data_IF_334922058595
#
_entry.id   IF_334922058595
#
_cell.length_a   1.000
_cell.length_b   1.000
_cell.length_c   1.000
_cell.angle_alpha   90.00
_cell.angle_beta   90.00
_cell.angle_gamma   90.00
#
_symmetry.space_group_name_H-M   'P 1'
#
loop_
_entity.id
_entity.type
_entity.pdbx_description
1 polymer ?
#
# COMPACT_ATOMS: atom_id res chain seq x y z
N UNK A 1 -10.40 -2.60 18.84
CA UNK A 1 -11.04 -3.90 19.29
C UNK A 1 -9.73 -4.93 19.27
N UNK A 2 -8.73 -5.57 18.30
CA UNK A 2 -7.40 -6.12 18.66
C UNK A 2 -6.49 -5.99 19.88
N UNK A 3 -6.52 -4.51 19.41
CA UNK A 3 -5.25 -4.09 20.31
C UNK A 3 -5.47 -4.54 22.17
N UNK A 4 -7.38 -4.26 22.55
CA UNK A 4 -7.86 -4.57 23.55
C UNK A 4 -7.63 -6.11 23.85
N UNK A 5 -7.66 -6.75 23.12
CA UNK A 5 -7.49 -8.29 23.38
C UNK A 5 -6.24 -8.46 22.97
N UNK A 6 -5.29 -8.13 22.56
CA UNK A 6 -3.93 -8.27 22.36
C UNK A 6 -3.36 -7.78 23.70
N UNK A 7 -3.89 -6.86 24.51
CA UNK A 7 -3.32 -6.65 25.96
C UNK A 7 -3.99 -6.93 26.90
N UNK A 8 -5.06 -7.71 26.95
CA UNK A 8 -5.54 -8.69 27.68
C UNK A 8 -4.90 -9.64 27.72
N UNK A 9 -4.43 -10.41 26.77
CA UNK A 9 -3.83 -11.77 26.54
C UNK A 9 -2.90 -11.77 26.97
N UNK A 10 -1.62 -10.52 26.53
CA UNK A 10 -0.32 -10.47 27.46
C UNK A 10 -0.30 -10.38 28.63
N UNK A 11 -1.52 -9.59 29.17
CA UNK A 11 -1.70 -9.48 30.98
C UNK A 11 -2.14 -11.14 31.29
N UNK A 12 -2.06 -12.01 30.51
CA UNK A 12 -2.28 -13.52 31.06
C UNK A 12 -0.81 -14.03 31.14
N UNK A 13 -0.02 -13.77 30.36
CA UNK A 13 1.24 -13.96 29.92
C UNK A 13 1.63 -14.85 28.82
N UNK A 14 0.89 -14.70 27.65
CA UNK A 14 0.74 -14.65 26.38
C UNK A 14 1.41 -13.87 25.67
N UNK A 15 2.47 -14.03 26.15
CA UNK A 15 3.75 -12.64 25.27
C UNK A 15 4.00 -12.77 24.09
N UNK A 16 4.35 -14.23 23.67
CA UNK A 16 4.94 -14.44 22.40
C UNK A 16 4.55 -14.46 21.33
N UNK A 17 3.33 -15.10 21.31
CA UNK A 17 2.31 -14.73 19.99
C UNK A 17 2.04 -13.25 20.16
N UNK A 18 1.72 -12.15 20.41
CA UNK A 18 0.92 -11.59 20.69
C UNK A 18 1.75 -10.21 19.91
N UNK A 19 1.21 -9.87 18.86
CA UNK A 19 1.55 -8.59 18.25
C UNK A 19 1.68 -7.49 19.26
N UNK A 20 3.00 -6.51 18.64
CA UNK A 20 2.70 -5.26 19.73
C UNK A 20 1.77 -4.16 19.05
N UNK A 21 1.65 -4.34 17.41
CA UNK A 21 0.26 -3.27 17.37
C UNK A 21 -0.05 -3.55 15.69
N UNK A 22 -1.08 -3.16 15.79
CA UNK A 22 -2.21 -3.66 14.81
C UNK A 22 -2.68 -3.21 13.47
N UNK A 23 -2.35 -2.55 12.16
CA UNK A 23 -2.53 -1.66 11.79
C UNK A 23 -4.46 -1.76 11.29
N UNK A 24 -5.18 -0.61 11.07
CA UNK A 24 -6.20 -0.39 11.07
C UNK A 24 -7.36 -0.90 9.77
N UNK A 25 -5.86 -0.75 8.65
CA UNK A 25 -6.53 -0.93 7.46
C UNK A 25 -5.85 -1.86 6.51
N UNK A 26 -6.68 -2.40 5.75
CA UNK A 26 -6.35 -3.05 4.90
C UNK A 26 -7.01 -1.89 3.55
N UNK A 27 -5.61 -1.94 2.65
CA UNK A 27 -6.50 -0.70 1.77
C UNK A 27 -6.84 -1.56 0.72
N UNK A 28 -7.58 -1.22 0.04
CA UNK A 28 -8.48 -2.28 -1.24
C UNK A 28 -8.88 -1.63 -2.61
N UNK A 29 -8.54 -1.36 -3.29
CA UNK A 29 -8.80 -1.08 -4.65
C UNK A 29 -9.66 -1.74 -5.46
N UNK A 30 -10.91 -1.16 -5.29
CA UNK A 30 -12.32 -1.64 -5.81
C UNK A 30 -12.87 -0.80 -6.52
N UNK A 31 -13.40 -1.55 -7.87
CA UNK A 31 -13.95 -0.60 -8.63
C UNK A 31 -14.09 -1.15 -9.86
N UNK A 32 -13.84 -0.42 -11.57
CA UNK A 32 -14.20 -1.09 -12.68
C UNK A 32 -13.82 -0.12 -13.39
N UNK A 33 -14.53 -0.43 -14.99
CA UNK A 33 -15.08 0.12 -16.08
C UNK A 33 -14.66 -0.99 -16.62
N UNK A 34 -14.28 0.13 -18.44
CA UNK A 34 -13.64 -0.95 -19.61
C UNK A 34 -12.20 -0.74 -19.27
N UNK A 35 -11.79 -2.05 -19.62
CA UNK A 35 -10.37 -3.11 -19.57
C UNK A 35 -9.67 -2.61 -20.62
N UNK A 36 -8.40 -2.94 -20.70
CA UNK A 36 -7.40 -2.75 -21.62
C UNK A 36 -8.03 -3.64 -22.80
N UNK A 37 -8.48 -4.45 -23.06
CA UNK A 37 -9.27 -5.41 -23.97
C UNK A 37 -10.55 -4.39 -24.64
N UNK A 38 -11.60 -3.34 -24.21
CA UNK A 38 -12.39 -2.89 -24.48
C UNK A 38 -13.58 -3.96 -23.93
N UNK A 39 -13.90 -4.54 -22.92
CA UNK A 39 -14.59 -5.47 -22.03
C UNK A 39 -14.67 -4.64 -20.58
N UNK A 40 -16.07 -4.42 -20.36
CA UNK A 40 -16.84 -4.06 -18.96
C UNK A 40 -15.50 -5.13 -18.08
N UNK A 41 -15.19 -4.61 -17.16
CA UNK A 41 -14.55 -5.42 -15.73
C UNK A 41 -14.93 -4.48 -14.57
N UNK A 42 -14.65 -5.52 -13.49
CA UNK A 42 -14.42 -5.06 -11.96
C UNK A 42 -13.42 -5.23 -11.57
N UNK A 43 -12.86 -4.54 -10.55
CA UNK A 43 -11.33 -4.89 -9.77
C UNK A 43 -11.38 -5.40 -7.88
N UNK A 44 -10.71 -6.24 -7.61
CA UNK A 44 -10.33 -6.20 -6.08
C UNK A 44 -9.23 -6.23 -6.05
N UNK A 45 -8.74 -5.17 -6.11
CA UNK A 45 -7.09 -5.18 -5.54
C UNK A 45 -7.28 -5.27 -4.39
N UNK A 46 -6.44 -6.52 -3.33
CA UNK A 46 -5.72 -6.15 -2.70
C UNK A 46 -4.31 -6.54 -2.17
N UNK A 47 -3.63 -5.96 -3.13
CA UNK A 47 -1.94 -5.67 -3.08
C UNK A 47 -1.68 -4.56 -2.10
N UNK A 48 -2.64 -3.69 -2.04
CA UNK A 48 -2.00 -2.48 -0.82
C UNK A 48 -2.26 -2.53 0.26
N UNK A 49 -3.26 -4.08 0.74
CA UNK A 49 -3.59 -4.81 2.12
C UNK A 49 -2.38 -5.09 2.43
N UNK A 50 -1.10 -5.42 2.15
CA UNK A 50 0.22 -6.10 2.46
C UNK A 50 0.85 -5.33 3.17
N UNK A 51 0.35 -4.85 4.46
CA UNK A 51 1.76 -3.74 5.68
C UNK A 51 1.92 -4.64 6.36
N UNK A 52 3.04 -3.72 6.89
CA UNK A 52 3.96 -4.50 8.22
C UNK A 52 3.37 -4.41 9.39
N UNK A 53 3.38 -5.88 9.61
CA UNK A 53 2.77 -6.01 11.17
C UNK A 53 3.78 -5.83 12.19
N UNK A 54 3.02 -5.70 13.53
CA UNK A 54 3.77 -5.18 14.77
C UNK A 54 4.19 -5.88 14.97
N UNK A 55 5.72 -5.63 15.81
CA UNK A 55 6.73 -6.36 16.62
C UNK A 55 6.21 -7.53 17.37
N UNK A 56 6.63 -8.94 17.36
CA UNK A 56 6.38 -9.40 18.57
C UNK A 56 7.34 -9.11 20.19
N UNK A 57 7.38 -10.00 21.08
CA UNK A 57 7.74 -9.27 22.19
C UNK A 57 9.29 -9.71 22.31
N UNK A 58 10.01 -10.83 21.44
CA UNK A 58 11.25 -11.32 21.35
C UNK A 58 11.61 -10.93 19.56
N UNK A 59 10.64 -10.54 19.00
CA UNK A 59 11.19 -10.61 17.44
C UNK A 59 10.69 -9.15 16.69
N UNK A 60 11.39 -8.72 15.86
CA UNK A 60 10.72 -7.65 15.16
C UNK A 60 9.02 -8.11 14.32
N UNK A 61 8.98 -7.32 13.78
CA UNK A 61 7.57 -7.16 13.04
C UNK A 61 8.23 -7.78 11.77
N UNK A 62 6.87 -8.34 10.67
CA UNK A 62 7.20 -8.98 9.79
C UNK A 62 6.81 -8.60 8.87
N UNK A 63 7.32 -7.80 7.60
CA UNK A 63 7.66 -7.18 6.81
C UNK A 63 6.88 -7.40 5.42
N UNK A 64 5.83 -6.64 5.07
CA UNK A 64 4.71 -7.14 4.10
C UNK A 64 3.90 -8.25 4.26
N UNK A 65 3.20 -8.37 5.51
CA UNK A 65 2.47 -9.25 6.21
C UNK A 65 0.90 -8.49 5.79
N UNK A 66 -0.06 -9.34 5.56
CA UNK A 66 -1.35 -9.34 5.10
C UNK A 66 -2.05 -8.18 6.24
N UNK A 67 -3.38 -7.92 6.40
CA UNK A 67 -4.11 -7.47 7.68
C UNK A 67 -4.08 -8.82 8.57
N UNK A 68 -3.89 -8.40 9.86
CA UNK A 68 -3.77 -9.58 10.87
C UNK A 68 -4.81 -10.68 10.50
N UNK A 69 -6.27 -10.16 10.43
CA UNK A 69 -7.38 -11.23 9.95
C UNK A 69 -7.27 -12.16 8.74
N UNK A 70 -5.89 -11.64 7.97
CA UNK A 70 -6.14 -12.69 6.99
C UNK A 70 -4.54 -12.53 6.80
N UNK A 71 -3.73 -13.71 7.52
CA UNK A 71 -2.33 -13.77 7.55
C UNK A 71 -1.81 -14.45 6.78
N UNK A 72 -1.96 -15.00 5.69
CA UNK A 72 -1.92 -15.40 4.44
C UNK A 72 -2.19 -14.10 3.05
N UNK A 73 -2.44 -12.88 3.62
CA UNK A 73 -2.41 -12.31 2.85
C UNK A 73 -1.33 -12.30 1.46
N UNK A 74 -1.52 -12.28 0.41
CA UNK A 74 -0.64 -12.24 -0.92
C UNK A 74 -1.23 -10.73 -1.66
N UNK A 75 0.35 -10.44 -1.98
CA UNK A 75 0.44 -8.78 -2.51
C UNK A 75 -0.11 -9.40 -4.15
N UNK A 76 -0.15 -10.44 -4.53
CA UNK A 76 -0.16 -10.93 -5.91
C UNK A 76 1.10 -10.21 -6.85
N UNK A 77 1.01 -11.59 -8.07
CA UNK A 77 1.78 -11.16 -9.34
C UNK A 77 1.88 -9.90 -9.60
N UNK A 78 2.91 -9.07 -10.31
CA UNK A 78 2.40 -7.56 -10.89
C UNK A 78 2.04 -8.27 -12.18
N UNK A 79 2.19 -9.07 -12.68
CA UNK A 79 1.63 -9.53 -14.43
C UNK A 79 0.52 -9.85 -14.47
N UNK A 80 0.00 -10.84 -13.08
CA UNK A 80 -1.09 -10.97 -13.12
C UNK A 80 -2.82 -9.94 -12.91
N UNK A 81 -1.89 -8.74 -12.38
CA UNK A 81 -2.40 -7.50 -12.16
C UNK A 81 -2.69 -6.72 -13.44
N UNK A 82 -1.40 -7.00 -14.33
CA UNK A 82 -1.31 -6.39 -15.11
C UNK A 82 -2.23 -7.23 -16.42
N UNK A 83 -2.23 -7.94 -16.51
CA UNK A 83 -3.23 -8.69 -17.16
C UNK A 83 -4.58 -8.79 -17.21
N UNK A 84 -5.22 -8.48 -15.80
CA UNK A 84 -6.29 -8.69 -15.50
C UNK A 84 -6.97 -7.11 -15.48
N UNK A 85 -6.08 -5.39 -15.27
CA UNK A 85 -6.77 -4.63 -15.31
C UNK A 85 -5.67 -3.70 -16.05
N UNK A 86 -6.27 -2.55 -16.76
CA UNK A 86 -5.64 -1.68 -17.23
C UNK A 86 -4.79 -0.72 -16.49
N UNK A 87 -3.84 -1.62 -15.78
CA UNK A 87 -2.87 -1.05 -14.94
C UNK A 87 -1.01 -1.67 -15.51
N UNK A 88 -0.20 -0.33 -15.53
CA UNK A 88 0.66 -0.86 -15.74
C UNK A 88 1.98 -0.14 -14.71
N UNK A 89 2.79 -1.24 -13.85
CA UNK A 89 3.20 -0.98 -12.77
C UNK A 89 4.33 -0.46 -13.20
N UNK A 90 5.13 0.77 -12.45
CA UNK A 90 6.33 1.38 -12.93
C UNK A 90 6.89 0.70 -11.37
N UNK A 91 6.42 0.93 -10.51
CA UNK A 91 7.53 0.27 -9.28
C UNK A 91 6.27 -0.25 -8.46
N UNK A 92 6.93 -1.34 -7.45
CA UNK A 92 6.72 -1.96 -6.08
C UNK A 92 8.17 -2.33 -5.58
N UNK A 93 7.35 -1.35 -4.33
CA UNK A 93 8.93 -1.77 -3.52
C UNK A 93 8.69 -1.78 -1.85
N UNK A 94 9.48 -1.71 -1.29
CA UNK A 94 9.51 -1.32 0.16
C UNK A 94 9.39 0.07 0.57
N UNK A 95 8.75 0.07 1.16
CA UNK A 95 8.49 1.66 1.86
C UNK A 95 9.48 1.90 2.99
N UNK A 96 10.39 2.70 2.71
CA UNK A 96 11.93 3.04 3.43
C UNK A 96 11.05 4.21 4.71
N UNK A 97 11.58 3.46 5.82
CA UNK A 97 11.09 4.44 7.33
C UNK A 97 9.91 4.28 7.39
N UNK A 98 8.89 2.72 6.82
CA UNK A 98 7.75 2.70 7.17
C UNK A 98 7.14 2.25 8.83
N UNK A 99 8.32 1.15 9.31
CA UNK A 99 8.34 0.45 10.41
C UNK A 99 8.07 1.65 11.89
N UNK A 100 7.49 0.99 12.77
CA UNK A 100 7.71 1.98 14.07
C UNK A 100 8.78 1.53 14.33
N UNK A 101 9.45 1.90 15.18
CA UNK A 101 10.67 1.84 16.17
C UNK A 101 10.38 1.68 17.72
N UNK A 102 10.87 0.60 17.79
CA UNK A 102 10.51 0.52 19.46
C UNK A 102 11.87 -0.62 19.91
N UNK A 103 11.86 -1.24 21.11
CA UNK A 103 12.99 -2.55 21.71
C UNK A 103 13.12 -3.65 20.25
N UNK A 104 11.87 -3.56 19.38
CA UNK A 104 11.40 -4.43 18.61
C UNK A 104 11.07 -3.77 17.39
N UNK A 105 11.08 -3.54 15.93
CA UNK A 105 10.90 -2.54 15.31
C UNK A 105 9.39 -3.34 14.44
N UNK A 106 8.49 -2.87 14.33
CA UNK A 106 7.32 -2.99 13.61
C UNK A 106 7.79 -3.60 11.89
N UNK A 107 6.72 -3.93 11.23
CA UNK A 107 7.39 -4.76 9.69
C UNK A 107 7.00 -3.57 8.57
N UNK A 108 8.14 -3.42 7.99
CA UNK A 108 8.02 -2.85 7.08
C UNK A 108 6.74 -2.63 5.93
N UNK A 109 6.35 -1.69 5.31
CA UNK A 109 5.09 -1.33 4.49
C UNK A 109 6.25 -1.80 3.14
N UNK A 110 4.82 -1.81 2.12
CA UNK A 110 5.42 -1.54 0.64
C UNK A 110 4.68 -0.08 0.08
N UNK A 111 5.01 0.29 -1.30
CA UNK A 111 4.67 1.12 -1.63
C UNK A 111 4.68 0.31 -3.35
N UNK A 112 3.33 0.88 -4.12
CA UNK A 112 3.15 0.78 -5.47
C UNK A 112 3.02 1.93 -6.42
N UNK A 113 3.91 2.22 -7.57
CA UNK A 113 3.13 3.05 -8.21
C UNK A 113 2.68 2.41 -9.53
N UNK A 114 1.69 2.72 -10.18
CA UNK A 114 0.66 2.74 -11.44
C UNK A 114 0.30 3.55 -12.30
N UNK A 115 0.34 3.01 -13.31
CA UNK A 115 -0.41 3.93 -14.54
C UNK A 115 -1.75 3.17 -14.87
N UNK A 116 -2.49 3.59 -14.82
CA UNK A 116 -3.99 3.50 -15.57
C UNK A 116 -3.35 3.94 -17.06
N UNK A 117 -3.98 3.12 -17.91
CA UNK A 117 -3.83 2.80 -19.25
C UNK A 117 -4.27 2.38 -20.33
N UNK A 118 -4.22 2.34 -21.81
CA UNK A 118 -5.60 1.74 -22.53
C UNK A 118 -6.98 1.62 -21.97
N UNK A 119 -7.21 2.02 -21.31
CA UNK A 119 -8.41 2.36 -21.24
C UNK A 119 -9.82 3.66 -21.45
N UNK A 120 -10.54 3.75 -21.90
CA UNK A 120 -11.65 4.70 -22.12
C UNK A 120 -11.84 5.31 -20.89
N UNK A 121 -11.94 4.85 -19.80
CA UNK A 121 -12.58 4.98 -18.48
C UNK A 121 -12.40 3.91 -17.20
N UNK A 122 -11.92 3.96 -16.56
CA UNK A 122 -11.69 2.90 -14.98
C UNK A 122 -11.51 3.69 -13.49
N UNK A 123 -12.53 3.49 -12.61
CA UNK A 123 -12.80 4.94 -11.77
C UNK A 123 -12.47 3.47 -10.73
N UNK A 124 -11.46 3.74 -9.95
CA UNK A 124 -11.33 3.00 -8.33
C UNK A 124 -11.67 3.42 -7.36
N UNK A 125 -11.84 2.93 -6.23
CA UNK A 125 -12.36 3.82 -4.59
C UNK A 125 -11.09 2.99 -4.08
N UNK A 126 -10.18 3.44 -3.05
CA UNK A 126 -9.68 3.08 -2.25
C UNK A 126 -9.85 3.11 -1.16
N UNK A 127 -10.97 1.97 -0.79
CA UNK A 127 -11.36 1.33 1.01
C UNK A 127 -9.84 1.24 1.81
N UNK A 128 -10.01 2.24 2.58
CA UNK A 128 -8.89 1.91 4.03
C UNK A 128 -9.04 2.87 4.64
N UNK A 129 -8.57 2.62 6.21
CA UNK A 129 -8.16 3.82 7.33
C UNK A 129 -6.64 4.19 8.01
N UNK A 130 -6.14 3.38 7.02
CA UNK A 130 -4.53 3.95 7.10
C UNK A 130 -4.12 5.27 7.24
N UNK A 131 -4.71 6.38 6.98
CA UNK A 131 -4.21 7.60 6.58
C UNK A 131 -4.51 8.63 8.14
N UNK A 132 -5.60 8.31 8.46
CA UNK A 132 -5.77 9.38 9.77
C UNK A 132 -5.43 8.58 11.26
N UNK A 133 -5.16 7.38 10.86
CA UNK A 133 -4.89 6.65 12.15
C UNK A 133 -3.35 6.30 12.56
N UNK A 134 -2.68 6.32 13.12
CA UNK A 134 -1.83 5.66 13.66
C UNK A 134 -1.96 4.38 14.51
N UNK A 135 -1.01 2.66 14.50
CA UNK A 135 -1.41 1.92 15.10
C UNK A 135 0.42 2.21 15.83
N UNK A 136 0.04 2.48 16.84
CA UNK A 136 1.16 2.58 17.90
C UNK A 136 1.17 1.10 18.65
N UNK A 137 2.50 0.82 18.99
CA UNK A 137 2.65 0.27 19.97
C UNK A 137 1.90 -0.24 20.77
N UNK A 138 1.52 -0.94 22.07
CA UNK A 138 0.65 -1.48 22.70
C UNK A 138 1.56 -1.32 24.00
N UNK A 139 2.31 -1.57 23.96
CA UNK A 139 4.03 -1.21 25.34
C UNK A 139 4.60 -0.13 24.90
N UNK A 140 4.04 0.81 24.61
CA UNK A 140 5.06 2.16 24.34
C UNK A 140 5.75 2.39 22.81
N UNK A 141 5.80 1.25 22.23
CA UNK A 141 6.64 1.27 20.70
C UNK A 141 5.79 3.07 20.09
N UNK A 142 6.77 3.19 19.35
CA UNK A 142 6.19 4.29 18.43
C UNK A 142 5.25 3.77 17.36
N UNK A 143 4.61 4.23 16.34
CA UNK A 143 4.08 4.15 15.02
C UNK A 143 4.53 3.97 14.13
N UNK A 144 3.94 3.15 13.28
CA UNK A 144 4.76 3.46 11.64
C UNK A 144 4.02 4.36 11.26
N UNK A 145 4.28 4.33 9.92
CA UNK A 145 3.99 5.51 8.75
C UNK A 145 2.33 5.11 8.24
N UNK A 146 1.65 6.24 8.08
CA UNK A 146 0.77 6.20 7.67
C UNK A 146 0.78 5.85 6.13
N UNK A 147 -0.55 5.47 5.78
CA UNK A 147 -0.31 5.22 4.02
C UNK A 147 -0.83 6.64 3.79
N UNK A 148 -0.37 6.69 2.42
CA UNK A 148 -0.96 7.88 1.26
C UNK A 148 -1.06 7.68 0.11
N UNK A 149 -1.80 8.20 -0.49
CA UNK A 149 -2.60 8.57 -1.84
C UNK A 149 -1.93 9.08 -2.98
N UNK A 150 -1.26 9.51 -3.68
CA UNK A 150 -0.65 10.70 -4.87
C UNK A 150 -1.52 9.87 -5.99
N UNK A 151 -2.23 11.06 -6.73
CA UNK A 151 -2.63 10.96 -8.15
C UNK A 151 -2.27 11.69 -8.90
N UNK A 152 -1.90 11.67 -9.92
CA UNK A 152 -1.19 12.70 -11.03
C UNK A 152 -1.95 12.73 -12.43
N UNK A 153 -2.92 12.70 -12.85
CA UNK A 153 -3.76 13.46 -13.33
C UNK A 153 -2.84 14.18 -15.06
N UNK A 154 -3.53 13.89 -16.02
CA UNK A 154 -2.75 14.53 -16.99
C UNK A 154 -1.49 14.65 -17.12
N UNK A 155 -0.72 13.24 -16.57
CA UNK A 155 0.25 13.43 -17.22
C UNK A 155 0.90 13.02 -18.11
N UNK A 156 2.56 13.16 -18.32
CA UNK A 156 3.10 13.25 -19.61
C UNK A 156 3.90 11.63 -19.83
N UNK A 157 3.66 11.24 -19.33
CA UNK A 157 4.05 9.44 -19.13
C UNK A 157 3.28 9.01 -20.47
N UNK A 158 2.22 9.41 -21.04
CA UNK A 158 2.55 8.54 -22.96
C UNK A 158 3.05 9.32 -23.79
N UNK A 159 3.47 10.40 -23.55
CA UNK A 159 4.31 11.28 -24.44
C UNK A 159 5.67 10.56 -24.37
N UNK A 160 6.12 10.87 -23.57
CA UNK A 160 7.49 10.21 -22.78
C UNK A 160 7.80 8.90 -23.74
N UNK A 161 6.77 7.97 -23.48
CA UNK A 161 7.03 6.79 -24.10
C UNK A 161 6.76 6.74 -25.65
N UNK A 162 6.27 7.96 -26.23
CA UNK A 162 5.70 8.01 -27.88
C UNK A 162 7.27 7.93 -28.36
N UNK A 163 8.08 9.23 -27.58
CA UNK A 163 9.39 9.45 -27.73
C UNK A 163 10.59 8.51 -27.54
N UNK A 164 9.88 7.40 -26.56
CA UNK A 164 11.32 6.10 -26.17
C UNK A 164 11.88 6.93 -24.85
N UNK A 165 11.43 7.67 -24.31
CA UNK A 165 12.04 8.20 -23.18
C UNK A 165 11.86 7.06 -22.44
N UNK A 166 12.79 6.76 -21.16
CA UNK A 166 12.40 6.18 -20.04
C UNK A 166 11.66 6.66 -19.13
N UNK A 167 10.59 5.66 -18.64
CA UNK A 167 9.95 5.83 -17.22
C UNK A 167 10.20 6.75 -15.97
N UNK A 168 10.10 7.25 -15.51
CA UNK A 168 10.47 7.62 -14.67
C UNK A 168 10.16 6.59 -13.28
N UNK A 169 10.99 5.50 -13.16
CA UNK A 169 10.91 4.45 -12.07
C UNK A 169 10.70 5.35 -10.43
N UNK A 170 10.44 5.47 -10.04
CA UNK A 170 10.63 5.71 -8.35
C UNK A 170 11.47 4.74 -7.88
N UNK A 171 13.07 5.07 -7.41
CA UNK A 171 13.99 4.12 -7.04
C UNK A 171 14.56 5.00 -5.25
N UNK A 172 13.46 5.47 -4.89
CA UNK A 172 13.57 5.69 -3.43
C UNK A 172 12.23 6.25 -3.15
N UNK A 173 11.69 7.09 -1.63
CA UNK A 173 10.44 7.45 -1.24
C UNK A 173 9.47 8.23 -2.15
N UNK A 174 8.40 8.87 -2.04
CA UNK A 174 7.59 9.39 -3.30
C UNK A 174 7.99 10.66 -3.37
N UNK A 175 9.12 11.41 -2.76
CA UNK A 175 9.30 12.36 -2.97
C UNK A 175 11.14 12.37 -3.95
N UNK A 176 11.15 11.27 -4.38
CA UNK A 176 11.99 11.12 -5.20
C UNK A 176 12.11 11.87 -6.63
N UNK A 177 13.63 12.32 -6.94
CA UNK A 177 13.34 13.40 -8.14
C UNK A 177 12.56 12.83 -9.19
N UNK A 178 13.17 11.68 -9.76
CA UNK A 178 12.55 10.73 -10.80
C UNK A 178 10.76 11.04 -10.87
N UNK A 179 9.99 10.75 -9.36
CA UNK A 179 8.39 10.71 -9.19
C UNK A 179 8.54 12.09 -10.01
N UNK A 180 8.83 13.24 -9.43
CA UNK A 180 8.80 14.54 -8.96
C UNK A 180 8.95 14.99 -10.70
N UNK A 181 9.86 14.28 -11.57
CA UNK A 181 9.72 14.51 -12.53
C UNK A 181 8.37 14.52 -13.95
N UNK A 182 7.97 13.44 -13.31
CA UNK A 182 6.55 13.46 -14.29
C UNK A 182 5.43 14.44 -13.81
N UNK A 183 5.14 15.01 -14.72
CA UNK A 183 4.19 16.03 -15.01
C UNK A 183 2.79 16.08 -14.64
N UNK A 184 2.18 17.04 -14.74
CA UNK A 184 0.91 16.57 -14.72
C UNK A 184 0.29 17.31 -13.05
N UNK A 185 -1.13 17.36 -12.96
CA UNK A 185 -2.13 17.74 -11.95
C UNK A 185 -1.77 16.80 -10.91
N UNK A 186 -1.45 17.10 -9.60
CA UNK A 186 -1.10 16.06 -8.83
C UNK A 186 -2.49 16.34 -7.37
N UNK A 187 -2.69 15.57 -7.09
CA UNK A 187 -3.73 15.44 -6.23
C UNK A 187 -3.22 14.51 -5.02
N UNK A 188 -3.77 15.21 -3.39
CA UNK A 188 -3.08 14.26 -2.09
C UNK A 188 -4.53 13.87 -1.80
N UNK A 189 -4.32 12.53 -1.52
CA UNK A 189 -5.07 11.86 -0.52
C UNK A 189 -6.41 11.67 -0.34
N UNK A 190 -6.81 11.03 -2.32
CA UNK A 190 -7.97 11.16 -2.02
C UNK A 190 -8.11 9.66 -2.05
N UNK A 191 -9.50 9.25 -1.95
CA UNK A 191 -10.22 7.74 -1.94
C UNK A 191 -10.36 6.97 -2.89
N UNK A 192 -10.45 7.60 -4.32
CA UNK A 192 -10.67 7.49 -5.16
C UNK A 192 -9.71 8.17 -6.54
N UNK A 193 -9.88 7.83 -7.72
CA UNK A 193 -9.25 7.70 -8.67
C UNK A 193 -10.11 7.48 -9.64
N UNK A 194 -10.16 8.23 -11.02
CA UNK A 194 -10.80 7.74 -12.17
C UNK A 194 -10.34 8.05 -13.53
#
# INVERSE_FOLDING_TARGET
FPRTISRAVQARGFIEEVLGAYSVSGNVLQGGGIDQYGEPSAIMNFEIAAQGLGAKYVLDGTDFAAAMFNPEGDAGDVEMWELISPFLYLSRRVKASSAGPGRHRGGSSFESLFLVHKTPMWEVQNLGTGRCFYSPGIFGGYPGSVAYIHNIRDNDLRERALRGDAYPVADGDFEHPALMEIQGEREYGHDSFT
#
